data_IF_789044629019
#
_entry.id   IF_789044629019
#
_cell.length_a   1.000
_cell.length_b   1.000
_cell.length_c   1.000
_cell.angle_alpha   90.00
_cell.angle_beta   90.00
_cell.angle_gamma   90.00
#
_symmetry.space_group_name_H-M   'P 1'
#
loop_
_entity.id
_entity.type
_entity.pdbx_description
1 polymer ?
#
# COMPACT_ATOMS: atom_id res chain seq x y z
N UNK A 1 -8.82 -27.68 7.28
CA UNK A 1 -8.89 -26.92 6.24
C UNK A 1 -10.08 -25.88 6.76
N UNK A 2 -11.17 -26.86 7.27
CA UNK A 2 -12.44 -25.73 7.78
C UNK A 2 -12.07 -25.02 8.92
N UNK A 3 -11.69 -25.10 9.61
CA UNK A 3 -11.17 -24.39 11.10
C UNK A 3 -10.41 -22.89 10.99
N UNK A 4 -9.63 -23.64 9.68
CA UNK A 4 -8.29 -22.51 9.23
C UNK A 4 -9.08 -21.08 8.64
N UNK A 5 -10.02 -21.56 7.39
CA UNK A 5 -11.30 -21.09 7.08
C UNK A 5 -12.23 -20.02 7.81
N UNK A 6 -12.53 -20.35 8.87
CA UNK A 6 -13.40 -19.95 9.93
C UNK A 6 -12.54 -19.08 11.14
N UNK A 7 -11.18 -19.32 11.25
CA UNK A 7 -10.61 -18.57 11.87
C UNK A 7 -9.97 -17.29 10.93
N UNK A 8 -9.74 -17.73 9.69
CA UNK A 8 -10.01 -16.55 8.93
C UNK A 8 -11.24 -15.81 8.92
N UNK A 9 -12.55 -15.82 9.49
CA UNK A 9 -13.74 -15.13 9.37
C UNK A 9 -13.89 -14.92 10.29
N UNK A 10 -13.28 -15.55 11.89
CA UNK A 10 -13.52 -14.92 12.59
C UNK A 10 -12.35 -13.46 13.20
N UNK A 11 -11.05 -13.51 12.33
CA UNK A 11 -10.50 -12.68 12.10
C UNK A 11 -11.45 -11.10 11.19
N UNK A 12 -12.23 -11.62 10.48
CA UNK A 12 -13.06 -10.87 9.85
C UNK A 12 -14.35 -10.39 10.41
N UNK A 13 -14.84 -11.04 11.72
CA UNK A 13 -16.10 -11.61 12.03
C UNK A 13 -16.42 -9.99 12.33
N UNK A 14 -15.45 -9.20 12.87
CA UNK A 14 -15.75 -7.62 13.39
C UNK A 14 -16.01 -6.45 11.96
N UNK A 15 -15.66 -7.23 10.80
CA UNK A 15 -15.37 -5.80 9.50
C UNK A 15 -16.15 -4.80 9.79
N UNK A 16 -16.86 -4.74 9.86
CA UNK A 16 -17.53 -3.14 10.44
C UNK A 16 -17.66 -2.10 11.04
N UNK A 17 -16.47 -2.45 11.84
CA UNK A 17 -16.02 -1.74 12.91
C UNK A 17 -14.65 -1.70 12.43
N UNK A 18 -13.72 -2.65 11.91
CA UNK A 18 -12.89 -2.51 11.28
C UNK A 18 -12.93 -1.43 10.19
N UNK A 19 -13.70 -1.39 9.30
CA UNK A 19 -13.88 -0.62 8.04
C UNK A 19 -14.23 0.83 8.16
N UNK A 20 -14.89 1.19 9.46
CA UNK A 20 -15.27 2.33 10.11
C UNK A 20 -14.25 2.81 10.37
N UNK A 21 -13.25 2.21 11.81
CA UNK A 21 -11.84 2.71 11.89
C UNK A 21 -10.89 3.43 11.05
N UNK A 22 -10.67 2.54 9.61
CA UNK A 22 -10.01 2.65 8.66
C UNK A 22 -10.45 3.51 8.04
N UNK A 23 -11.86 3.42 7.46
CA UNK A 23 -12.51 4.48 6.40
C UNK A 23 -12.43 6.04 7.18
N UNK A 24 -12.11 5.83 8.48
CA UNK A 24 -11.94 7.13 9.06
C UNK A 24 -10.67 8.03 8.54
N UNK A 25 -9.73 7.22 8.45
CA UNK A 25 -8.27 7.85 7.81
C UNK A 25 -8.48 9.11 7.00
N UNK A 26 -8.49 8.25 5.96
CA UNK A 26 -9.40 9.04 4.15
C UNK A 26 -9.72 10.01 4.14
N UNK A 27 -11.13 10.03 5.20
CA UNK A 27 -12.00 11.10 5.18
C UNK A 27 -11.17 12.65 6.14
N UNK A 28 -10.75 11.67 7.12
CA UNK A 28 -10.06 13.24 8.02
C UNK A 28 -8.79 13.63 7.18
N UNK A 29 -8.07 13.03 6.49
CA UNK A 29 -6.90 13.41 5.28
C UNK A 29 -7.58 14.94 4.41
N UNK A 30 -8.79 14.49 4.14
CA UNK A 30 -9.19 14.85 3.12
C UNK A 30 -9.97 16.24 3.59
N UNK A 31 -10.72 15.93 4.99
CA UNK A 31 -10.86 17.13 5.71
C UNK A 31 -10.09 18.27 5.96
N UNK A 32 -8.88 17.76 5.99
CA UNK A 32 -7.23 18.37 6.39
C UNK A 32 -7.07 19.10 5.71
N UNK A 33 -7.28 18.56 3.82
CA UNK A 33 -6.82 19.19 2.63
C UNK A 33 -7.94 20.26 1.89
N UNK A 34 -8.97 20.20 2.59
CA UNK A 34 -10.17 20.96 2.64
C UNK A 34 -9.98 22.65 3.10
N UNK A 35 -9.51 22.15 4.40
CA UNK A 35 -9.14 23.27 5.46
C UNK A 35 -8.17 24.19 4.89
N UNK A 36 -7.00 23.07 4.42
CA UNK A 36 -6.22 24.34 4.33
C UNK A 36 -6.21 24.96 2.55
N UNK A 37 -7.05 24.13 1.83
CA UNK A 37 -7.32 24.86 0.51
C UNK A 37 -8.69 25.86 0.80
N UNK A 38 -9.65 25.77 1.60
CA UNK A 38 -10.11 27.06 1.83
C UNK A 38 -9.92 28.22 2.94
N UNK A 39 -8.02 27.99 3.07
CA UNK A 39 -8.03 29.16 3.76
C UNK A 39 -8.22 28.95 5.41
N UNK A 40 -8.60 28.10 6.11
CA UNK A 40 -9.28 27.98 7.19
C UNK A 40 -8.61 28.60 8.33
N UNK A 41 -8.50 28.64 9.54
CA UNK A 41 -7.63 29.06 10.38
C UNK A 41 -6.61 28.03 10.80
N UNK A 42 -5.44 27.79 11.10
CA UNK A 42 -4.50 27.25 11.73
C UNK A 42 -4.78 26.35 12.91
N UNK A 43 -5.74 26.41 13.86
CA UNK A 43 -6.54 25.86 14.53
C UNK A 43 -7.52 25.01 14.07
N UNK A 44 -8.02 24.63 12.93
CA UNK A 44 -8.62 23.53 12.27
C UNK A 44 -7.69 22.61 11.53
N UNK A 45 -6.43 23.19 11.06
CA UNK A 45 -5.34 22.54 10.43
C UNK A 45 -5.03 21.22 11.42
N UNK A 46 -4.40 22.23 13.00
CA UNK A 46 -3.84 20.95 13.99
C UNK A 46 -4.95 19.97 14.28
N UNK A 47 -6.46 20.34 14.56
CA UNK A 47 -7.16 19.88 15.01
C UNK A 47 -7.40 18.00 13.98
N UNK A 48 -7.55 18.94 12.11
CA UNK A 48 -7.57 17.88 11.56
C UNK A 48 -6.02 16.98 11.38
N UNK A 49 -5.17 17.52 11.69
CA UNK A 49 -3.76 16.54 11.19
C UNK A 49 -3.55 15.63 12.47
N UNK A 50 -4.27 15.68 13.25
CA UNK A 50 -4.38 14.66 14.70
C UNK A 50 -5.20 13.93 14.64
N UNK A 51 -6.15 13.95 13.75
CA UNK A 51 -7.31 13.36 13.12
C UNK A 51 -6.29 12.56 12.35
N UNK A 52 -6.02 12.68 11.06
CA UNK A 52 -5.41 12.18 9.98
C UNK A 52 -3.96 11.11 11.08
N UNK A 53 -2.81 11.34 11.55
CA UNK A 53 -2.59 10.72 11.95
C UNK A 53 -2.71 9.44 13.20
N UNK A 54 -4.24 9.74 13.71
CA UNK A 54 -4.73 8.37 14.05
C UNK A 54 -5.13 7.70 12.69
N UNK A 55 -5.84 8.41 11.62
CA UNK A 55 -6.22 7.48 10.34
C UNK A 55 -4.99 6.79 9.79
N UNK A 56 -3.94 7.59 9.72
CA UNK A 56 -2.65 6.60 9.29
C UNK A 56 -2.23 5.73 10.16
N UNK A 57 -2.65 5.34 11.32
CA UNK A 57 -2.45 4.38 12.53
C UNK A 57 -3.83 2.75 12.30
N UNK A 58 -5.22 3.36 12.02
CA UNK A 58 -6.11 2.66 11.63
C UNK A 58 -5.99 1.75 10.59
N UNK A 59 -5.25 2.81 9.16
CA UNK A 59 -4.82 2.25 7.78
C UNK A 59 -4.33 1.47 7.95
N UNK A 60 -2.98 1.59 8.79
CA UNK A 60 -1.87 -0.05 8.95
C UNK A 60 -2.54 -1.03 10.03
N UNK A 61 -3.25 -0.84 10.91
CA UNK A 61 -4.12 -2.01 11.46
C UNK A 61 -4.90 -2.82 10.45
N UNK A 62 -5.97 -2.04 9.53
CA UNK A 62 -6.77 -2.49 8.54
C UNK A 62 -6.14 -3.72 7.51
N UNK A 63 -4.48 -2.62 6.78
CA UNK A 63 -3.67 -3.60 6.31
C UNK A 63 -3.10 -4.85 6.56
N UNK A 64 -3.08 -4.79 8.18
CA UNK A 64 -2.65 -6.14 8.98
C UNK A 64 -3.36 -7.21 9.03
N UNK A 65 -5.08 -6.44 9.20
CA UNK A 65 -6.38 -7.80 9.21
C UNK A 65 -6.57 -8.19 8.11
N UNK A 66 -6.24 -7.19 6.83
CA UNK A 66 -6.38 -7.84 5.78
C UNK A 66 -5.22 -8.92 4.86
N UNK A 67 -3.59 -8.55 5.12
CA UNK A 67 -2.97 -9.58 5.27
C UNK A 67 -2.98 -10.76 5.93
N UNK A 68 -3.03 -10.81 7.38
CA UNK A 68 -3.30 -12.06 8.42
C UNK A 68 -4.60 -12.71 8.09
N UNK A 69 -5.72 -12.06 7.57
CA UNK A 69 -6.97 -13.29 7.07
C UNK A 69 -6.74 -13.56 5.40
N UNK A 70 -5.84 -12.69 4.96
CA UNK A 70 -5.60 -13.78 3.36
C UNK A 70 -4.52 -14.56 3.58
N UNK A 71 -3.52 -14.57 4.92
CA UNK A 71 -2.82 -15.75 5.11
C UNK A 71 -3.77 -17.14 5.59
N UNK A 72 -4.69 -17.27 6.36
CA UNK A 72 -5.17 -17.82 6.95
C UNK A 72 -6.29 -18.00 5.64
N UNK A 73 -6.91 -17.39 5.01
CA UNK A 73 -8.01 -17.95 3.57
C UNK A 73 -7.10 -18.48 2.93
N UNK A 74 -5.90 -17.95 2.12
CA UNK A 74 -5.32 -18.69 1.58
C UNK A 74 -4.87 -19.88 1.40
N UNK A 75 -4.00 -20.01 2.74
CA UNK A 75 -3.81 -22.01 3.61
C UNK A 75 -4.88 -22.79 3.22
N UNK A 76 -6.36 -22.27 4.08
CA UNK A 76 -7.40 -22.89 3.70
C UNK A 76 -7.76 -23.53 2.65
N UNK A 77 -7.65 -22.63 1.56
CA UNK A 77 -7.92 -22.77 0.02
C UNK A 77 -7.20 -23.44 -0.17
N UNK A 78 -5.42 -23.15 -0.38
CA UNK A 78 -4.44 -23.77 -0.31
C UNK A 78 -4.85 -25.78 -0.45
N UNK A 79 -5.11 -25.88 0.68
CA UNK A 79 -5.14 -27.50 1.37
C UNK A 79 -6.91 -27.98 0.22
N UNK A 80 -7.87 -26.69 0.15
CA UNK A 80 -9.16 -27.68 -0.60
C UNK A 80 -8.69 -27.82 -2.19
N UNK A 81 -7.79 -26.75 -2.35
CA UNK A 81 -7.28 -27.21 -4.21
C UNK A 81 -6.24 -28.66 -3.86
N UNK A 82 -5.36 -29.17 -2.66
CA UNK A 82 -4.83 -30.28 -3.01
C UNK A 82 -5.83 -31.13 -3.27
N UNK A 83 -6.85 -31.18 -2.17
CA UNK A 83 -7.96 -32.40 -2.59
C UNK A 83 -8.61 -32.29 -3.50
N UNK A 84 -9.07 -30.99 -3.92
CA UNK A 84 -9.93 -30.88 -5.11
C UNK A 84 -8.95 -31.42 -6.84
N UNK A 85 -8.05 -31.19 -7.20
CA UNK A 85 -6.76 -31.58 -7.71
C UNK A 85 -6.72 -33.31 -7.90
N UNK A 86 -7.31 -33.73 -6.33
CA UNK A 86 -6.62 -35.21 -6.25
C UNK A 86 -5.27 -35.41 -5.47
N UNK A 87 -4.38 -34.48 -5.54
CA UNK A 87 -3.17 -34.78 -5.25
C UNK A 87 -3.19 -35.70 -3.94
N UNK A 88 -2.57 -36.48 -3.67
CA UNK A 88 -2.08 -37.29 -2.54
C UNK A 88 -1.31 -36.59 -1.81
N UNK A 89 0.15 -36.60 -1.89
CA UNK A 89 0.77 -35.63 -0.90
C UNK A 89 1.48 -34.38 -1.47
N UNK A 90 1.66 -32.98 -1.00
CA UNK A 90 2.68 -31.82 -1.10
C UNK A 90 3.67 -32.30 -0.83
N UNK A 91 4.69 -32.89 -1.35
CA UNK A 91 6.20 -33.17 -0.62
C UNK A 91 7.15 -32.42 -1.44
N UNK A 92 7.43 -31.55 -0.47
CA UNK A 92 8.72 -30.18 -0.51
C UNK A 92 10.03 -30.79 -1.37
N UNK A 93 10.29 -32.25 -1.29
CA UNK A 93 11.73 -32.60 -1.78
C UNK A 93 11.36 -33.17 -2.83
N UNK A 94 10.02 -32.79 -3.66
CA UNK A 94 9.83 -33.02 -5.37
C UNK A 94 10.69 -32.05 -6.13
N UNK A 95 11.01 -32.79 -7.17
CA UNK A 95 11.36 -31.29 -8.23
C UNK A 95 10.48 -30.01 -8.58
N UNK A 96 9.33 -31.20 -8.40
CA UNK A 96 8.01 -30.15 -9.02
C UNK A 96 7.25 -28.91 -8.39
N UNK A 97 7.21 -29.55 -6.87
CA UNK A 97 7.20 -29.03 -5.53
C UNK A 97 7.90 -27.57 -5.54
N UNK A 98 9.09 -28.08 -5.39
CA UNK A 98 10.75 -27.21 -4.61
C UNK A 98 10.57 -26.11 -5.96
N UNK A 99 10.40 -26.05 -7.32
CA UNK A 99 10.97 -25.26 -8.27
C UNK A 99 9.24 -24.45 -7.73
N UNK A 100 8.50 -25.05 -7.48
CA UNK A 100 6.81 -23.90 -7.43
C UNK A 100 7.15 -23.28 -6.11
N UNK A 101 7.66 -23.68 -5.89
CA UNK A 101 7.27 -22.89 -4.07
C UNK A 101 8.67 -21.60 -4.09
N UNK A 102 9.85 -22.08 -4.96
CA UNK A 102 10.84 -21.10 -5.25
C UNK A 102 10.30 -19.77 -6.44
N UNK A 103 9.57 -20.14 -7.56
CA UNK A 103 8.99 -19.24 -7.71
C UNK A 103 7.78 -18.95 -7.40
N UNK A 104 7.59 -19.21 -6.61
CA UNK A 104 6.11 -18.83 -6.16
C UNK A 104 6.26 -17.54 -4.85
N UNK A 105 7.64 -17.86 -3.90
CA UNK A 105 8.13 -16.85 -3.61
C UNK A 105 8.85 -15.50 -3.86
N UNK A 106 9.58 -15.93 -5.07
CA UNK A 106 9.36 -14.34 -5.95
C UNK A 106 9.00 -13.28 -6.60
N UNK A 107 7.20 -14.19 -7.05
CA UNK A 107 5.94 -13.65 -7.72
C UNK A 107 5.55 -12.19 -6.30
N UNK A 108 5.75 -12.05 -5.14
CA UNK A 108 5.23 -11.03 -4.59
C UNK A 108 6.26 -9.77 -4.98
N UNK A 109 7.92 -10.21 -5.35
CA UNK A 109 8.80 -8.85 -5.34
C UNK A 109 8.86 -8.81 -6.68
N UNK A 110 8.20 -9.90 -7.80
CA UNK A 110 8.34 -9.07 -8.85
C UNK A 110 6.79 -8.17 -9.27
N UNK A 111 5.88 -8.30 -8.45
CA UNK A 111 4.65 -7.40 -8.28
C UNK A 111 4.88 -6.36 -7.65
N UNK A 112 5.95 -6.32 -6.61
CA UNK A 112 6.16 -4.75 -6.04
C UNK A 112 7.45 -4.29 -7.19
N UNK A 113 7.93 -4.95 -7.55
CA UNK A 113 9.22 -4.27 -8.45
C UNK A 113 7.94 -3.20 -9.86
N UNK A 114 7.13 -3.79 -10.02
CA UNK A 114 6.33 -3.21 -11.62
C UNK A 114 5.40 -2.17 -10.50
N UNK A 115 4.88 -2.39 -9.67
CA UNK A 115 4.26 -1.30 -8.87
C UNK A 115 4.95 -0.16 -8.47
N UNK A 116 6.19 -0.19 -8.07
CA UNK A 116 6.88 0.62 -7.41
C UNK A 116 7.45 1.43 -8.51
N UNK A 117 7.97 0.69 -9.51
CA UNK A 117 8.37 1.53 -10.77
C UNK A 117 7.35 2.41 -11.55
N UNK A 118 6.05 1.70 -11.14
CA UNK A 118 5.10 2.56 -12.07
C UNK A 118 5.04 3.61 -11.33
N UNK A 119 4.61 3.71 -10.13
CA UNK A 119 4.49 4.88 -9.11
C UNK A 119 5.85 6.04 -9.46
N UNK A 120 6.94 5.79 -9.12
CA UNK A 120 7.96 6.32 -9.41
C UNK A 120 8.35 6.90 -10.67
N UNK A 121 7.63 6.50 -12.07
CA UNK A 121 7.63 7.09 -13.05
C UNK A 121 6.39 7.92 -13.00
N UNK A 122 5.09 7.69 -12.72
CA UNK A 122 4.09 8.82 -12.53
C UNK A 122 4.77 9.96 -11.78
N UNK A 123 5.00 10.06 -10.57
CA UNK A 123 5.58 10.67 -9.51
C UNK A 123 7.04 11.82 -10.12
N UNK A 124 7.62 11.28 -11.26
CA UNK A 124 8.57 12.03 -11.50
C UNK A 124 7.81 12.92 -12.50
N UNK A 125 7.01 12.46 -13.48
CA UNK A 125 5.72 13.39 -14.79
C UNK A 125 5.31 14.54 -13.79
N UNK A 126 4.46 13.97 -12.50
CA UNK A 126 4.13 14.63 -11.22
C UNK A 126 5.10 15.60 -11.31
N UNK A 127 5.92 16.00 -10.67
CA UNK A 127 6.86 16.64 -10.06
C UNK A 127 7.32 17.63 -11.32
N UNK A 128 8.13 16.95 -12.65
CA UNK A 128 8.15 17.85 -13.56
C UNK A 128 7.43 18.97 -13.83
N UNK A 129 5.74 18.09 -13.62
CA UNK A 129 4.55 19.41 -14.11
C UNK A 129 4.58 20.30 -13.36
N UNK A 130 4.42 20.38 -11.98
CA UNK A 130 4.35 21.05 -10.76
C UNK A 130 5.40 21.91 -10.57
N UNK A 131 6.55 21.54 -11.38
CA UNK A 131 7.79 22.49 -11.40
C UNK A 131 7.05 23.77 -12.63
N UNK A 132 6.96 23.07 -13.33
CA UNK A 132 6.41 23.92 -14.67
C UNK A 132 5.55 24.82 -14.66
N UNK A 133 4.58 24.31 -14.29
CA UNK A 133 3.71 25.32 -13.43
C UNK A 133 4.29 26.51 -12.69
N UNK A 134 4.13 26.05 -11.74
CA UNK A 134 5.40 27.14 -10.41
C UNK A 134 6.67 27.92 -11.25
N UNK A 135 6.81 27.40 -12.05
CA UNK A 135 8.17 28.04 -12.80
C UNK A 135 7.54 29.16 -14.26
N UNK A 136 6.50 28.56 -14.50
CA UNK A 136 6.00 29.23 -16.05
C UNK A 136 4.68 30.08 -15.69
N UNK A 137 4.03 30.19 -14.99
CA UNK A 137 2.45 30.34 -14.63
C UNK A 137 2.82 31.95 -13.94
N UNK A 138 2.58 32.98 -14.50
CA UNK A 138 2.94 34.37 -13.70
C UNK A 138 1.79 34.41 -12.23
N UNK A 139 2.27 34.55 -11.17
CA UNK A 139 1.70 34.96 -10.30
C UNK A 139 0.71 33.76 -9.16
N UNK A 140 1.57 32.44 -9.43
CA UNK A 140 1.06 31.60 -8.98
C UNK A 140 1.66 31.29 -7.60
N UNK A 141 2.83 31.20 -7.37
CA UNK A 141 3.29 31.40 -6.47
C UNK A 141 3.15 32.55 -5.13
N UNK A 142 2.60 33.78 -5.86
CA UNK A 142 2.02 34.97 -5.32
C UNK A 142 0.41 34.68 -4.92
N UNK A 143 0.26 33.43 -5.23
CA UNK A 143 -1.53 33.56 -5.28
C UNK A 143 -2.65 33.98 -5.92
N UNK A 144 -2.13 34.61 -6.88
CA UNK A 144 -3.17 35.44 -7.59
C UNK A 144 -3.47 34.99 -8.94
N UNK A 145 -2.59 33.73 -9.11
CA UNK A 145 -3.31 32.74 -10.35
C UNK A 145 -3.68 31.52 -9.74
N UNK A 146 -4.53 31.17 -10.71
CA UNK A 146 -4.75 29.42 -10.42
C UNK A 146 -3.92 28.42 -11.10
N UNK A 147 -3.93 27.56 -10.33
CA UNK A 147 -3.12 26.22 -10.75
C UNK A 147 -3.85 25.55 -12.05
N UNK A 148 -3.32 24.83 -13.11
CA UNK A 148 -3.73 23.68 -13.66
C UNK A 148 -3.96 22.60 -13.23
N UNK A 149 -5.11 22.22 -12.18
CA UNK A 149 -5.12 20.60 -11.64
C UNK A 149 -5.60 19.37 -12.04
N UNK A 150 -6.20 19.76 -13.60
CA UNK A 150 -7.20 18.90 -14.49
C UNK A 150 -5.54 18.33 -15.11
N UNK A 151 -4.47 18.89 -15.50
CA UNK A 151 -2.80 18.15 -16.13
C UNK A 151 -2.74 17.54 -14.92
N UNK A 152 -2.13 17.39 -13.85
CA UNK A 152 -2.04 16.67 -12.83
C UNK A 152 -2.96 15.12 -12.52
N UNK A 153 -4.28 15.52 -12.81
CA UNK A 153 -5.11 14.57 -12.61
C UNK A 153 -4.99 13.56 -13.68
N UNK A 154 -5.13 14.40 -14.81
CA UNK A 154 -5.10 13.57 -16.40
C UNK A 154 -3.56 12.53 -16.33
N UNK A 155 -1.76 13.30 -15.56
CA UNK A 155 -0.78 12.55 -15.40
C UNK A 155 -1.29 10.97 -14.55
N UNK A 156 -1.51 11.10 -13.14
CA UNK A 156 -2.58 10.49 -12.43
C UNK A 156 -3.35 9.12 -12.82
N UNK A 157 -3.98 9.94 -13.91
CA UNK A 157 -5.38 9.19 -14.43
C UNK A 157 -4.49 8.41 -15.65
N UNK A 158 -3.55 8.65 -16.21
CA UNK A 158 -3.07 7.77 -17.40
C UNK A 158 -2.32 7.18 -16.81
N UNK A 159 -1.09 7.12 -16.42
CA UNK A 159 -0.56 6.08 -15.55
C UNK A 159 -1.02 4.76 -14.68
N UNK A 160 -2.18 5.32 -14.00
CA UNK A 160 -2.95 4.24 -13.25
C UNK A 160 -3.60 3.46 -14.06
N UNK A 161 -4.29 3.97 -15.33
CA UNK A 161 -5.17 3.22 -15.78
C UNK A 161 -4.22 1.87 -16.89
N UNK A 162 -3.53 2.41 -17.61
CA UNK A 162 -2.11 1.57 -18.26
C UNK A 162 -1.23 0.59 -18.02
N UNK A 163 -0.55 1.29 -16.59
CA UNK A 163 -0.02 0.40 -15.22
C UNK A 163 -0.25 -0.59 -14.93
N UNK A 164 -1.92 -0.27 -14.41
CA UNK A 164 -2.39 -1.41 -13.76
C UNK A 164 -2.56 -3.35 -13.97
N UNK A 165 -2.37 -3.09 -15.94
CA UNK A 165 -2.26 -3.94 -16.25
C UNK A 165 -1.26 -5.07 -16.13
N UNK A 166 0.28 -4.84 -16.16
CA UNK A 166 1.11 -6.14 -16.16
C UNK A 166 0.75 -6.69 -14.45
N UNK A 167 0.99 -6.02 -13.58
CA UNK A 167 0.50 -6.33 -11.81
C UNK A 167 -0.91 -7.54 -11.92
N UNK A 168 -1.44 -6.96 -12.52
CA UNK A 168 -2.72 -7.80 -12.74
C UNK A 168 -3.01 -9.01 -13.83
N UNK A 169 -2.10 -8.99 -14.80
CA UNK A 169 -1.76 -10.21 -15.59
C UNK A 169 -1.06 -11.17 -15.27
N UNK A 170 -0.03 -10.39 -14.28
CA UNK A 170 0.92 -11.29 -13.71
C UNK A 170 0.27 -12.32 -12.52
N UNK A 171 -0.98 -11.35 -12.00
CA UNK A 171 -1.48 -12.50 -10.32
C UNK A 171 -2.76 -13.04 -11.00
N UNK A 172 -3.85 -12.68 -12.18
CA UNK A 172 -4.23 -13.70 -12.76
C UNK A 172 -3.53 -15.24 -14.27
N UNK A 173 -2.90 -14.27 -14.54
CA UNK A 173 -2.24 -15.75 -15.87
C UNK A 173 -1.49 -16.85 -14.50
N UNK A 174 -0.56 -16.38 -13.50
CA UNK A 174 -0.02 -17.63 -12.87
C UNK A 174 -0.42 -18.85 -12.76
N UNK A 175 -1.73 -18.51 -11.96
CA UNK A 175 -1.89 -20.25 -11.78
C UNK A 175 -2.84 -20.87 -13.23
N UNK A 176 -3.07 -19.84 -14.32
CA UNK A 176 -3.70 -20.40 -15.67
C UNK A 176 -2.07 -21.26 -16.45
N UNK A 177 -1.31 -20.19 -16.59
CA UNK A 177 0.14 -20.66 -17.04
C UNK A 177 0.98 -21.87 -16.23
N UNK A 178 0.95 -21.90 -14.75
CA UNK A 178 1.64 -22.89 -14.19
C UNK A 178 0.50 -24.02 -14.07
N UNK A 179 -0.72 -24.21 -14.04
CA UNK A 179 -1.42 -24.80 -13.85
C UNK A 179 -1.69 -25.61 -15.05
N UNK A 180 -1.71 -25.34 -16.17
CA UNK A 180 -1.33 -25.50 -17.56
C UNK A 180 -0.19 -26.15 -18.01
N UNK A 181 1.08 -25.74 -18.01
CA UNK A 181 2.15 -26.34 -18.88
C UNK A 181 3.14 -26.86 -17.77
N UNK A 182 2.84 -26.66 -16.20
CA UNK A 182 3.54 -27.23 -14.84
C UNK A 182 3.00 -28.40 -13.96
N UNK A 183 1.30 -28.32 -14.01
CA UNK A 183 0.82 -29.23 -13.59
C UNK A 183 0.61 -28.66 -11.77
N UNK A 184 -0.49 -29.25 -11.49
CA UNK A 184 -0.92 -29.04 -10.45
C UNK A 184 -0.22 -29.30 -9.04
N UNK A 185 0.79 -30.37 -8.94
CA UNK A 185 2.05 -30.52 -8.48
C UNK A 185 2.97 -29.32 -8.12
N UNK A 186 3.09 -28.56 -9.22
CA UNK A 186 4.14 -27.17 -9.21
C UNK A 186 3.07 -25.76 -8.74
N UNK A 187 2.09 -25.96 -9.50
CA UNK A 187 1.21 -24.93 -8.64
C UNK A 187 0.92 -24.78 -7.16
N UNK A 188 0.59 -26.25 -6.31
CA UNK A 188 0.75 -26.26 -5.31
C UNK A 188 2.32 -25.56 -4.38
N UNK A 189 3.64 -25.60 -5.06
CA UNK A 189 4.89 -25.26 -4.43
C UNK A 189 4.55 -23.40 -4.72
N UNK A 190 3.74 -23.18 -5.95
CA UNK A 190 3.28 -21.60 -5.86
C UNK A 190 2.63 -21.00 -5.37
N UNK A 191 1.87 -22.08 -4.91
CA UNK A 191 0.81 -21.03 -3.85
C UNK A 191 0.97 -20.95 -2.51
N UNK A 192 1.83 -22.30 -2.08
CA UNK A 192 3.05 -22.39 -0.81
C UNK A 192 4.12 -20.77 -0.54
N UNK A 193 4.67 -20.99 -1.89
CA UNK A 193 5.76 -19.85 -1.78
C UNK A 193 5.28 -18.68 -1.58
N UNK A 194 3.57 -18.08 -2.92
CA UNK A 194 3.57 -16.48 -2.71
C UNK A 194 3.02 -16.42 -1.74
N UNK A 195 2.66 -17.45 -0.92
CA UNK A 195 1.95 -16.94 0.78
C UNK A 195 2.84 -16.65 1.64
N UNK A 196 4.20 -17.44 2.09
CA UNK A 196 4.98 -17.40 3.05
C UNK A 196 6.07 -16.53 3.09
N UNK A 197 6.00 -15.88 1.26
CA UNK A 197 7.29 -14.96 1.53
C UNK A 197 6.60 -13.49 1.07
N UNK A 198 5.12 -13.59 0.48
CA UNK A 198 4.46 -12.30 0.05
C UNK A 198 3.98 -11.41 1.42
N UNK A 199 3.32 -12.65 2.90
CA UNK A 199 3.08 -11.98 3.83
C UNK A 199 4.06 -10.91 4.52
N UNK A 200 5.43 -11.53 4.48
CA UNK A 200 6.62 -10.80 4.92
C UNK A 200 6.64 -9.04 4.58
N UNK A 201 6.96 -9.27 2.81
CA UNK A 201 7.24 -7.93 2.45
C UNK A 201 6.02 -7.12 2.71
N UNK A 202 4.76 -7.60 2.71
CA UNK A 202 3.17 -6.85 2.90
C UNK A 202 3.22 -6.04 4.13
N UNK A 203 3.33 -7.15 5.27
CA UNK A 203 3.70 -6.82 6.25
C UNK A 203 4.62 -5.46 6.63
N UNK A 204 6.04 -5.80 6.03
CA UNK A 204 7.11 -4.74 6.22
C UNK A 204 7.39 -3.49 5.84
N UNK A 205 6.64 -3.58 4.16
CA UNK A 205 6.34 -2.46 3.16
C UNK A 205 5.15 -1.25 4.15
N UNK A 206 4.18 -2.39 4.40
CA UNK A 206 2.89 -1.44 5.37
C UNK A 206 3.31 -0.68 6.59
N UNK A 207 3.48 -0.96 7.15
CA UNK A 207 4.45 -0.75 8.50
C UNK A 207 5.41 -0.07 8.20
N UNK A 208 6.61 0.20 7.44
CA UNK A 208 7.56 1.52 7.02
C UNK A 208 6.92 2.32 6.60
N UNK A 209 6.18 2.43 5.39
CA UNK A 209 5.62 3.88 5.05
C UNK A 209 4.89 4.31 6.15
N UNK A 210 3.96 3.82 6.91
CA UNK A 210 3.04 4.14 7.81
C UNK A 210 3.69 4.98 8.81
N UNK A 211 5.15 4.08 9.60
CA UNK A 211 5.71 4.81 10.41
C UNK A 211 6.33 6.30 10.04
N UNK A 212 6.62 6.06 8.61
CA UNK A 212 7.60 7.29 7.98
C UNK A 212 6.64 8.73 8.19
N UNK A 213 5.38 8.33 7.76
CA UNK A 213 4.04 8.75 7.73
C UNK A 213 4.14 9.35 8.96
N UNK A 214 4.15 8.74 9.87
CA UNK A 214 3.62 9.57 11.49
C UNK A 214 4.94 9.93 12.20
N UNK A 215 6.30 9.56 11.84
CA UNK A 215 7.32 10.14 11.93
C UNK A 215 7.28 11.43 11.47
N UNK A 216 6.98 12.26 10.03
CA UNK A 216 6.99 13.38 9.64
C UNK A 216 5.37 13.87 10.59
N UNK A 217 4.22 13.11 10.68
CA UNK A 217 3.49 13.94 11.55
C UNK A 217 3.59 14.41 12.90
N UNK A 218 4.57 13.47 13.44
CA UNK A 218 5.19 13.82 15.06
C UNK A 218 5.70 15.50 14.94
N UNK A 219 6.79 15.22 13.83
CA UNK A 219 7.37 16.80 13.76
C UNK A 219 6.47 17.78 13.56
N UNK A 220 5.35 17.84 12.69
CA UNK A 220 5.16 18.71 11.98
C UNK A 220 3.50 19.29 13.44
N UNK A 221 3.36 18.11 14.31
CA UNK A 221 2.93 18.60 15.28
C UNK A 221 3.01 19.29 16.39
N UNK A 222 4.41 19.21 16.62
CA UNK A 222 5.48 20.24 17.66
C UNK A 222 4.62 19.67 19.16
N UNK A 223 4.01 18.20 18.96
CA UNK A 223 3.20 18.33 20.58
C UNK A 223 4.19 18.08 22.04
N UNK A 224 5.35 17.55 21.42
CA UNK A 224 6.29 17.27 22.71
C UNK A 224 7.27 18.14 22.56
N UNK A 225 8.26 18.63 23.53
CA UNK A 225 9.56 19.31 23.55
C UNK A 225 10.75 18.76 22.68
N UNK A 226 10.63 17.21 22.40
CA UNK A 226 11.02 16.67 21.43
C UNK A 226 10.85 16.57 19.99
N UNK A 227 9.52 16.60 19.26
CA UNK A 227 9.04 16.98 18.29
C UNK A 227 9.21 18.39 18.17
N UNK A 228 9.43 19.64 18.71
CA UNK A 228 9.20 20.63 18.93
C UNK A 228 11.15 21.10 18.19
N UNK A 229 11.80 20.42 18.71
CA UNK A 229 13.47 20.54 18.60
C UNK A 229 13.98 19.87 17.49
N UNK A 230 12.78 19.10 16.26
CA UNK A 230 13.35 18.76 14.98
C UNK A 230 12.51 19.47 14.22
N UNK A 231 11.38 20.09 14.30
CA UNK A 231 10.45 21.45 13.75
C UNK A 231 11.43 22.74 13.74
N UNK A 232 10.79 23.92 13.21
CA UNK A 232 9.25 23.76 12.77
C UNK A 232 9.56 23.51 11.48
N UNK A 233 8.22 23.21 10.99
CA UNK A 233 7.73 22.66 9.12
C UNK A 233 9.11 23.27 8.54
N UNK A 234 9.62 23.03 7.29
CA UNK A 234 10.65 23.66 6.84
C UNK A 234 11.62 23.91 7.25
N UNK A 235 12.46 23.21 8.22
CA UNK A 235 13.54 22.42 8.46
C UNK A 235 14.13 21.42 8.19
N UNK A 236 15.85 21.05 8.26
CA UNK A 236 16.14 19.50 7.46
C UNK A 236 15.65 18.69 8.31
N UNK A 237 15.53 18.15 9.50
CA UNK A 237 14.74 17.41 9.91
C UNK A 237 13.21 17.35 9.21
N UNK A 238 12.82 18.16 9.41
CA UNK A 238 10.86 18.03 8.64
C UNK A 238 11.37 17.45 6.69
N UNK A 239 12.27 18.36 6.11
CA UNK A 239 12.55 17.88 4.72
C UNK A 239 13.02 16.55 4.76
N UNK A 240 13.79 15.80 5.48
CA UNK A 240 14.63 14.28 5.92
C UNK A 240 12.99 13.76 6.48
N UNK A 241 12.07 13.79 6.74
CA UNK A 241 10.73 12.84 7.46
C UNK A 241 10.19 13.24 5.79
N UNK A 242 9.66 14.42 5.53
CA UNK A 242 8.89 14.11 4.36
C UNK A 242 9.35 13.17 2.95
N UNK A 243 11.01 13.34 2.84
CA UNK A 243 11.48 12.09 1.84
C UNK A 243 11.30 10.63 2.50
N UNK A 244 11.11 10.78 3.63
CA UNK A 244 10.94 8.82 4.31
C UNK A 244 9.45 8.95 3.60
N UNK A 245 8.95 9.63 4.00
CA UNK A 245 7.12 9.91 3.74
C UNK A 245 6.86 9.60 2.41
N UNK A 246 7.67 10.24 1.65
CA UNK A 246 6.88 9.88 0.04
C UNK A 246 8.00 8.82 -0.38
N UNK A 247 8.84 8.23 0.19
CA UNK A 247 9.40 7.08 -0.05
C UNK A 247 8.21 5.64 0.19
N UNK A 248 7.89 5.86 1.51
CA UNK A 248 6.55 5.29 1.88
C UNK A 248 5.15 5.13 0.93
N UNK A 249 4.73 5.97 0.50
CA UNK A 249 4.03 5.90 -0.30
C UNK A 249 4.08 4.94 -1.39
#
# INVERSE_FOLDING_TARGET
MYGIAVAALGMLSTIATGLAIDAYGPISDNAGGIAEMAGMSHRIRERTDALDAAGNTTAAIGKGFAIGSAALVSLALFGAFVSRAAISTVDVLTPKVFIGLLVGAMLPYWFSAMTMKSVGSAALKMVEEVRRQFNTIPGLMEGTAKPDYATCVKISTDASIKEMIPPGALVMLTPLVVGIFFGVETLSGVLAGSLVSGVQIAISASNTGGAWDNAKKYIEAGASEHAKTLGPKGSDPHKAAVIGDTIGD
#
